data_IF_792886852785
#
_entry.id   IF_792886852785
#
_cell.length_a   1.000
_cell.length_b   1.000
_cell.length_c   1.000
_cell.angle_alpha   90.00
_cell.angle_beta   90.00
_cell.angle_gamma   90.00
#
_symmetry.space_group_name_H-M   'P 1'
#
loop_
_entity.id
_entity.type
_entity.pdbx_description
1 polymer ?
#
# COMPACT_ATOMS: atom_id res chain seq x y z
N UNK A 1 15.41 24.25 -15.91
CA UNK A 1 14.32 23.84 -17.23
C UNK A 1 13.07 23.82 -15.91
N UNK A 2 11.87 24.12 -16.69
CA UNK A 2 10.82 24.03 -15.64
C UNK A 2 9.67 23.50 -16.08
N UNK A 3 8.91 23.17 -14.66
CA UNK A 3 7.88 22.02 -15.48
C UNK A 3 6.29 22.66 -14.29
N UNK A 4 5.39 22.56 -14.90
CA UNK A 4 3.90 22.67 -14.61
C UNK A 4 3.55 21.79 -13.33
N UNK A 5 4.31 20.59 -13.02
CA UNK A 5 4.00 19.74 -12.42
C UNK A 5 5.30 18.90 -11.91
N UNK A 6 6.24 18.42 -10.56
CA UNK A 6 7.20 18.04 -10.50
C UNK A 6 6.49 16.68 -9.40
N UNK A 7 6.63 15.76 -9.52
CA UNK A 7 6.64 14.48 -9.18
C UNK A 7 7.41 13.33 -8.30
N UNK A 8 7.76 13.94 -6.91
CA UNK A 8 8.76 13.45 -5.86
C UNK A 8 8.90 11.77 -5.82
N UNK A 9 9.40 10.91 -6.54
CA UNK A 9 8.73 8.97 -6.53
C UNK A 9 8.08 8.27 -7.75
N UNK A 10 8.26 7.65 -7.89
CA UNK A 10 7.92 6.70 -9.25
C UNK A 10 8.00 5.77 -9.57
N UNK A 11 7.56 5.42 -8.40
CA UNK A 11 6.85 3.77 -8.02
C UNK A 11 5.37 4.19 -8.63
N UNK A 12 4.46 3.24 -7.67
CA UNK A 12 3.40 2.94 -8.45
C UNK A 12 2.50 4.22 -8.02
N UNK A 13 2.42 4.99 -6.81
CA UNK A 13 1.90 6.25 -6.21
C UNK A 13 2.46 7.14 -7.30
N UNK A 14 3.39 7.66 -7.31
CA UNK A 14 3.37 8.81 -8.34
C UNK A 14 3.53 8.27 -9.93
N UNK A 15 3.46 7.47 -10.45
CA UNK A 15 2.92 6.56 -11.89
C UNK A 15 1.40 7.31 -11.97
N UNK A 16 0.72 6.60 -11.00
CA UNK A 16 -0.90 6.65 -11.02
C UNK A 16 -1.28 8.12 -11.21
N UNK A 17 -0.66 8.98 -10.33
CA UNK A 17 -0.63 10.47 -10.34
C UNK A 17 -0.53 10.96 -12.06
N UNK A 18 0.84 10.86 -12.14
CA UNK A 18 1.21 11.10 -13.10
C UNK A 18 0.24 10.71 -14.70
N UNK A 19 -0.37 9.17 -14.66
CA UNK A 19 -0.88 8.52 -15.12
C UNK A 19 -2.57 9.40 -15.32
N UNK A 20 -3.24 9.36 -14.44
CA UNK A 20 -4.19 10.13 -14.34
C UNK A 20 -4.66 11.59 -14.43
N UNK A 21 -3.36 12.63 -14.25
CA UNK A 21 -2.84 14.19 -14.59
C UNK A 21 -3.47 13.89 -16.43
N UNK A 22 -2.88 13.13 -16.95
CA UNK A 22 -3.66 12.50 -18.69
C UNK A 22 -4.71 12.14 -18.63
N UNK A 23 -4.87 11.41 -17.74
CA UNK A 23 -6.67 10.62 -18.15
C UNK A 23 -7.32 11.99 -17.54
N UNK A 24 -7.44 12.89 -17.58
CA UNK A 24 -7.71 14.18 -16.46
C UNK A 24 -8.00 15.32 -17.93
N UNK A 25 -6.99 14.89 -18.91
CA UNK A 25 -6.79 15.77 -19.85
C UNK A 25 -5.62 17.00 -19.33
N UNK A 26 -4.65 17.13 -18.31
CA UNK A 26 -3.83 17.72 -18.34
C UNK A 26 -2.94 17.54 -19.12
N UNK A 27 -2.46 19.00 -19.95
CA UNK A 27 -1.42 19.06 -20.91
C UNK A 27 -0.22 19.85 -20.92
N UNK A 28 -0.01 20.08 -19.11
CA UNK A 28 1.20 21.16 -19.18
C UNK A 28 2.59 19.74 -19.15
N UNK A 29 3.28 20.97 -18.66
CA UNK A 29 4.96 19.70 -18.44
C UNK A 29 4.77 18.81 -16.96
N UNK A 30 5.23 17.58 -17.11
CA UNK A 30 5.44 16.98 -16.10
C UNK A 30 6.69 16.46 -16.05
N UNK A 31 7.37 16.44 -14.68
CA UNK A 31 8.54 15.39 -14.39
C UNK A 31 8.25 14.67 -13.00
N UNK A 32 8.78 13.45 -13.92
CA UNK A 32 8.34 12.35 -12.62
C UNK A 32 10.05 12.06 -11.96
N UNK A 33 10.29 12.25 -11.04
CA UNK A 33 11.91 11.61 -10.17
C UNK A 33 12.00 10.20 -10.06
N UNK A 34 12.82 10.14 -9.84
CA UNK A 34 12.56 8.44 -9.34
C UNK A 34 14.65 8.34 -9.42
N UNK A 35 15.05 7.64 -7.80
CA UNK A 35 16.20 7.94 -8.02
C UNK A 35 16.88 6.34 -8.32
N UNK A 36 15.86 5.60 -8.21
CA UNK A 36 16.32 4.04 -8.94
C UNK A 36 15.36 3.20 -9.55
N UNK A 37 15.27 3.59 -10.91
CA UNK A 37 14.67 3.16 -12.47
C UNK A 37 14.43 1.83 -12.47
N UNK A 38 15.53 1.17 -11.19
CA UNK A 38 14.99 -0.31 -10.92
C UNK A 38 14.42 -1.01 -10.26
N UNK A 39 13.75 -0.04 -9.41
CA UNK A 39 12.90 0.05 -8.27
C UNK A 39 13.51 -1.25 -7.56
N UNK A 40 14.47 -2.35 -7.00
CA UNK A 40 14.59 -2.65 -6.56
C UNK A 40 14.50 -2.66 -5.13
N UNK A 41 14.65 -1.89 -4.37
CA UNK A 41 13.96 -1.34 -2.94
C UNK A 41 13.15 -0.28 -2.91
N UNK A 42 12.33 -0.60 -4.18
CA UNK A 42 10.46 0.41 -3.71
C UNK A 42 9.79 -0.94 -2.82
N UNK A 43 9.11 0.00 -1.79
CA UNK A 43 8.20 -0.30 -0.94
C UNK A 43 7.10 -1.43 -1.66
N UNK A 44 7.14 -0.40 -3.32
CA UNK A 44 5.70 -1.44 -4.02
C UNK A 44 6.43 -2.71 -4.75
N UNK A 45 7.78 -3.17 -4.91
CA UNK A 45 8.01 -4.47 -5.51
C UNK A 45 8.55 -5.59 -4.56
N UNK A 46 8.91 -4.61 -3.55
CA UNK A 46 9.10 -5.55 -2.26
C UNK A 46 7.80 -6.09 -1.27
N UNK A 47 6.54 -5.69 -2.06
CA UNK A 47 5.41 -5.53 -0.95
C UNK A 47 4.80 -7.08 -1.15
N UNK A 48 4.13 -7.78 -0.41
CA UNK A 48 3.62 -8.94 -1.07
C UNK A 48 2.33 -9.40 -1.76
N UNK A 49 2.11 -7.30 -2.26
CA UNK A 49 0.84 -7.72 -3.44
C UNK A 49 -0.21 -7.45 -3.16
N UNK A 50 -1.12 -7.14 -2.21
CA UNK A 50 -2.52 -7.77 -2.20
C UNK A 50 -3.55 -6.96 -1.91
N UNK A 51 -4.33 -6.93 -2.68
CA UNK A 51 -5.65 -6.05 -2.42
C UNK A 51 -7.04 -6.54 -1.66
N UNK A 52 -8.00 -5.83 -0.95
CA UNK A 52 -9.01 -6.17 0.15
C UNK A 52 -9.82 -4.99 0.51
N UNK A 53 -10.97 -5.32 0.69
CA UNK A 53 -12.13 -4.37 1.08
C UNK A 53 -12.02 -4.61 2.67
N UNK A 54 -11.62 -5.58 3.02
CA UNK A 54 -11.48 -5.37 4.92
C UNK A 54 -10.68 -4.73 5.61
N UNK A 55 -11.74 -2.95 5.56
CA UNK A 55 -11.14 -2.06 6.65
C UNK A 55 -12.08 -1.49 7.80
N UNK A 56 -12.00 -0.80 8.24
CA UNK A 56 -12.76 -0.53 9.41
C UNK A 56 -13.67 1.25 8.77
N UNK A 57 -12.41 1.56 7.91
CA UNK A 57 -12.80 3.26 7.69
C UNK A 57 -13.65 3.05 6.24
N UNK A 58 -14.83 3.29 5.87
CA UNK A 58 -15.53 3.53 4.54
C UNK A 58 -14.63 3.66 3.52
N UNK A 59 -13.40 5.17 3.81
CA UNK A 59 -12.95 5.74 3.02
C UNK A 59 -11.78 4.79 2.29
N UNK A 60 -11.50 4.18 3.24
CA UNK A 60 -9.61 3.14 2.45
C UNK A 60 -11.20 1.84 1.85
N UNK A 61 -11.90 1.55 2.12
CA UNK A 61 -12.87 0.69 1.40
C UNK A 61 -13.15 0.82 0.10
N UNK A 62 -13.56 2.25 0.09
CA UNK A 62 -13.77 3.14 -1.62
C UNK A 62 -12.59 3.24 -2.43
N UNK A 63 -10.92 3.46 -1.86
CA UNK A 63 -10.17 3.57 -2.36
C UNK A 63 -9.50 2.01 -2.80
N UNK A 64 -9.74 1.21 -2.07
CA UNK A 64 -9.91 -0.35 -3.11
C UNK A 64 -10.53 -0.75 -3.85
N UNK A 65 -12.25 -0.47 -3.91
CA UNK A 65 -13.12 -0.58 -4.39
C UNK A 65 -12.95 -0.16 -5.87
N UNK A 66 -12.65 0.95 -6.09
CA UNK A 66 -11.64 1.61 -7.38
C UNK A 66 -10.51 1.32 -7.99
N UNK A 67 -9.52 0.72 -7.22
CA UNK A 67 -8.76 -0.18 -7.84
C UNK A 67 -9.35 -1.60 -8.30
N UNK A 68 -9.82 -2.25 -7.73
CA UNK A 68 -10.64 -3.73 -7.79
C UNK A 68 -11.39 -3.05 -9.18
N UNK A 69 -11.95 -2.03 -9.54
CA UNK A 69 -12.76 -1.99 -10.81
C UNK A 69 -11.42 -1.54 -12.12
N UNK A 70 -10.56 -1.14 -11.63
CA UNK A 70 -9.21 -1.13 -12.61
C UNK A 70 -8.77 -2.45 -12.68
N UNK A 71 -8.66 -3.43 -12.28
CA UNK A 71 -8.36 -4.52 -12.08
C UNK A 71 -8.74 -5.17 -13.19
N UNK A 72 -10.59 -5.23 -12.62
CA UNK A 72 -11.44 -5.52 -13.89
C UNK A 72 -10.75 -5.52 -15.06
N UNK A 73 -10.87 -3.81 -15.62
CA UNK A 73 -10.66 -3.18 -16.97
C UNK A 73 -9.01 -2.90 -17.57
N UNK A 74 -8.32 -3.69 -16.71
CA UNK A 74 -6.74 -3.57 -16.98
C UNK A 74 -6.78 -4.00 -18.52
N UNK A 75 -7.21 -4.56 -19.58
CA UNK A 75 -7.49 -4.93 -21.13
C UNK A 75 -8.16 -3.65 -21.53
N UNK A 76 -8.74 -3.47 -20.99
CA UNK A 76 -9.23 -1.98 -21.91
C UNK A 76 -8.64 -0.68 -21.50
N UNK A 77 -8.59 -0.95 -20.26
CA UNK A 77 -7.55 0.55 -19.95
C UNK A 77 -5.58 0.61 -20.15
N UNK A 78 -5.14 -0.38 -20.45
CA UNK A 78 -4.19 -0.32 -20.68
C UNK A 78 -3.45 -1.42 -21.82
N UNK A 79 -4.59 -2.19 -23.17
CA UNK A 79 -4.31 -2.77 -23.92
C UNK A 79 -4.50 -4.47 -23.47
N UNK A 80 -4.86 -5.29 -24.63
CA UNK A 80 -4.87 -6.21 -24.99
C UNK A 80 -4.50 -7.47 -24.14
N UNK A 81 -2.94 -7.33 -23.94
CA UNK A 81 -2.00 -7.79 -23.33
C UNK A 81 -1.43 -7.61 -21.82
N UNK A 82 -2.85 -6.91 -21.30
CA UNK A 82 -2.66 -6.47 -19.68
C UNK A 82 -2.51 -7.65 -18.97
N UNK A 83 -2.12 -7.72 -18.21
CA UNK A 83 -2.32 -8.70 -17.16
C UNK A 83 -1.31 -8.67 -15.76
N UNK A 84 -1.82 -9.10 -14.63
CA UNK A 84 -1.01 -8.79 -14.19
C UNK A 84 -0.98 -9.92 -12.37
N UNK A 85 -1.55 -11.09 -12.96
CA UNK A 85 -1.68 -12.27 -12.49
C UNK A 85 -2.80 -12.13 -11.09
N UNK A 86 -3.57 -10.99 -11.54
CA UNK A 86 -4.55 -11.26 -10.20
C UNK A 86 -5.37 -12.83 -10.14
N UNK A 87 -5.20 -12.92 -8.86
CA UNK A 87 -5.89 -14.62 -7.97
C UNK A 87 -6.92 -13.75 -6.99
N UNK A 88 -8.23 -14.16 -7.41
CA UNK A 88 -8.59 -13.93 -6.87
C UNK A 88 -9.33 -15.12 -5.17
N UNK A 89 -8.82 -14.89 -4.25
CA UNK A 89 -8.16 -16.17 -3.55
C UNK A 89 -9.30 -15.59 -2.17
N UNK A 90 -9.65 -14.46 -2.31
CA UNK A 90 -9.80 -13.85 -1.14
C UNK A 90 -9.12 -13.45 0.03
N UNK A 91 -9.04 -12.60 1.06
CA UNK A 91 -8.60 -13.11 2.50
C UNK A 91 -9.87 -13.43 3.25
N UNK A 92 -8.37 -14.39 4.50
CA UNK A 92 -9.33 -14.69 5.79
C UNK A 92 -8.71 -14.00 6.94
N UNK A 93 -9.25 -13.08 7.31
CA UNK A 93 -9.07 -12.48 8.38
C UNK A 93 -9.71 -13.18 10.37
N UNK A 94 -8.98 -13.78 10.83
CA UNK A 94 -9.50 -14.41 12.41
C UNK A 94 -9.50 -13.78 13.51
N UNK A 95 -10.59 -13.60 13.87
CA UNK A 95 -10.50 -13.07 15.31
C UNK A 95 -10.50 -14.49 16.49
N UNK A 96 -9.95 -14.60 18.01
CA UNK A 96 -10.29 -14.52 18.89
C UNK A 96 -11.51 -14.15 19.45
N UNK A 97 -11.49 -14.39 20.98
CA UNK A 97 -12.82 -13.44 21.43
C UNK A 97 -12.66 -12.11 21.95
N UNK A 98 -11.04 -11.85 21.98
CA UNK A 98 -11.09 -10.51 22.19
C UNK A 98 -11.48 -9.22 21.47
N UNK A 99 -10.91 -10.23 19.83
CA UNK A 99 -11.17 -9.01 18.47
C UNK A 99 -12.46 -9.11 17.91
N UNK A 100 -13.55 -10.24 18.52
CA UNK A 100 -14.65 -10.46 17.92
C UNK A 100 -15.50 -9.16 17.79
N UNK A 101 -15.43 -8.41 18.86
CA UNK A 101 -16.38 -7.30 18.77
C UNK A 101 -15.91 -6.25 17.49
N UNK A 102 -14.60 -6.14 17.29
CA UNK A 102 -14.18 -5.18 16.50
C UNK A 102 -14.29 -5.70 15.07
N UNK A 103 -14.09 -7.39 15.01
CA UNK A 103 -14.64 -7.82 13.34
C UNK A 103 -15.84 -7.60 13.00
N UNK A 104 -16.85 -8.15 13.49
CA UNK A 104 -18.47 -7.70 13.83
C UNK A 104 -18.59 -6.11 13.23
N UNK A 105 -17.86 -5.46 13.98
CA UNK A 105 -17.94 -4.08 13.47
C UNK A 105 -17.65 -3.64 12.27
N UNK A 106 -16.06 -3.92 11.86
CA UNK A 106 -15.83 -3.75 10.59
C UNK A 106 -16.37 -4.34 9.97
N UNK A 107 -17.17 -5.74 9.92
CA UNK A 107 -17.93 -6.30 9.20
C UNK A 107 -19.07 -5.62 8.72
N UNK A 108 -20.07 -5.02 9.50
CA UNK A 108 -21.10 -4.36 9.02
C UNK A 108 -20.72 -3.31 8.33
N UNK A 109 -19.48 -2.45 8.60
CA UNK A 109 -19.08 -1.34 8.00
C UNK A 109 -18.71 -1.83 6.45
N UNK A 110 -18.22 -2.83 6.01
CA UNK A 110 -17.85 -3.58 5.32
C UNK A 110 -18.79 -3.71 4.07
N UNK A 111 -20.08 -4.40 4.75
CA UNK A 111 -21.00 -4.66 4.00
C UNK A 111 -21.95 -3.63 3.68
N UNK A 112 -22.19 -2.55 4.45
CA UNK A 112 -22.46 -0.86 4.10
C UNK A 112 -22.39 -0.60 2.83
N UNK A 113 -20.50 -0.86 2.39
CA UNK A 113 -19.79 0.02 1.32
C UNK A 113 -20.15 -1.43 0.49
N UNK A 114 -20.49 -2.05 0.14
CA UNK A 114 -20.92 -2.86 -0.47
C UNK A 114 -20.17 -4.17 -0.78
N UNK A 115 -18.81 -4.38 -0.29
CA UNK A 115 -18.21 -5.36 0.25
C UNK A 115 -18.46 -7.18 0.17
N UNK A 116 -18.58 -7.62 -0.95
CA UNK A 116 -18.77 -9.18 -0.32
C UNK A 116 -17.80 -10.22 0.83
N UNK A 117 -18.40 -9.78 1.89
CA UNK A 117 -17.61 -10.51 2.77
C UNK A 117 -18.79 -11.28 3.62
N UNK A 118 -18.14 -12.43 4.35
CA UNK A 118 -18.89 -13.46 5.10
C UNK A 118 -18.13 -13.36 6.76
N UNK A 119 -19.15 -13.20 7.47
CA UNK A 119 -18.51 -13.15 8.63
C UNK A 119 -18.91 -14.62 9.28
N UNK A 120 -18.14 -15.22 9.60
CA UNK A 120 -18.37 -17.01 10.06
C UNK A 120 -18.36 -17.17 11.29
N UNK A 121 -18.44 -18.23 12.29
CA UNK A 121 -18.03 -18.60 12.86
C UNK A 121 -17.09 -19.74 13.21
N UNK A 122 -16.46 -19.94 14.14
CA UNK A 122 -15.31 -21.37 14.27
C UNK A 122 -15.53 -22.61 13.55
N UNK A 123 -17.03 -23.07 13.60
CA UNK A 123 -17.59 -24.25 13.17
C UNK A 123 -18.09 -23.64 11.66
N UNK A 124 -18.30 -22.96 11.56
CA UNK A 124 -18.39 -22.39 9.83
C UNK A 124 -17.65 -22.53 9.23
N UNK A 125 -16.22 -22.08 9.69
CA UNK A 125 -14.98 -22.17 9.40
C UNK A 125 -13.96 -23.07 9.29
N UNK A 126 -14.39 -24.26 10.25
CA UNK A 126 -14.02 -25.82 10.27
C UNK A 126 -14.72 -26.71 8.99
N UNK A 127 -15.35 -26.29 8.83
CA UNK A 127 -16.69 -26.66 7.88
C UNK A 127 -16.32 -26.54 6.18
N UNK A 128 -15.80 -25.11 6.18
CA UNK A 128 -15.43 -24.27 4.62
C UNK A 128 -13.37 -24.45 4.35
N UNK A 129 -12.98 -24.86 5.36
CA UNK A 129 -11.52 -24.76 5.66
C UNK A 129 -10.90 -26.15 6.27
N UNK A 130 -11.54 -27.49 6.28
CA UNK A 130 -10.76 -28.38 6.85
C UNK A 130 -9.65 -28.52 7.54
N UNK A 131 -8.77 -27.58 6.55
CA UNK A 131 -6.96 -27.78 7.10
C UNK A 131 -6.56 -26.38 7.88
N UNK A 132 -7.84 -25.62 8.60
CA UNK A 132 -7.81 -24.60 9.43
C UNK A 132 -8.11 -25.12 10.78
N UNK A 133 -7.41 -24.85 11.92
CA UNK A 133 -7.56 -25.18 13.29
C UNK A 133 -7.50 -24.00 13.79
N UNK A 134 -9.38 -24.07 14.03
CA UNK A 134 -10.20 -23.20 14.56
C UNK A 134 -9.98 -22.87 16.60
N UNK A 135 -9.04 -23.79 17.02
CA UNK A 135 -8.53 -23.69 18.04
C UNK A 135 -8.08 -21.83 18.46
N UNK A 136 -8.89 -21.66 19.43
CA UNK A 136 -8.64 -20.32 19.77
C UNK A 136 -9.37 -19.46 19.32
N UNK A 137 -10.01 -19.42 18.21
CA UNK A 137 -10.80 -18.90 17.25
C UNK A 137 -12.24 -18.66 17.38
N UNK A 138 -12.99 -17.73 17.71
CA UNK A 138 -14.14 -17.42 17.69
C UNK A 138 -14.60 -16.82 15.85
N UNK A 139 -14.32 -16.31 15.38
CA UNK A 139 -14.80 -15.80 13.52
C UNK A 139 -13.67 -15.60 13.06
N UNK A 140 -14.23 -15.67 12.11
CA UNK A 140 -12.92 -15.30 10.70
C UNK A 140 -14.46 -14.25 9.78
N UNK A 141 -13.74 -13.27 9.13
CA UNK A 141 -14.08 -12.54 8.01
C UNK A 141 -13.07 -12.78 6.72
N UNK A 142 -14.15 -13.49 5.87
CA UNK A 142 -14.18 -13.69 4.54
C UNK A 142 -14.23 -13.36 3.70
N UNK A 143 -13.49 -12.32 2.59
CA UNK A 143 -13.74 -11.84 1.41
C UNK A 143 -14.15 -13.00 0.17
N UNK A 144 -15.55 -13.16 0.06
CA UNK A 144 -15.84 -14.13 -1.27
C UNK A 144 -15.68 -13.59 -2.85
N UNK A 145 -15.56 -12.83 -3.04
CA UNK A 145 -15.31 -11.50 -4.36
C UNK A 145 -14.63 -10.60 -3.89
N UNK A 146 -13.95 -9.93 -4.89
CA UNK A 146 -12.60 -8.69 -4.66
C UNK A 146 -11.98 -8.67 -4.25
N UNK A 147 -11.54 -9.51 -3.69
CA UNK A 147 -9.96 -9.81 -2.42
C UNK A 147 -8.94 -11.15 -3.44
N UNK A 148 -7.70 -10.56 -2.70
CA UNK A 148 -6.75 -11.61 -3.10
C UNK A 148 -5.15 -10.79 -3.67
N UNK A 149 -4.33 -11.60 -4.36
CA UNK A 149 -3.20 -10.81 -4.85
C UNK A 149 -3.09 -10.99 -6.08
N UNK A 150 -1.68 -10.06 -6.17
CA UNK A 150 -1.38 -10.15 -7.77
C UNK A 150 -0.22 -10.21 -8.18
N UNK A 151 0.70 -9.45 -8.95
CA UNK A 151 2.70 -9.19 -9.45
C UNK A 151 2.45 -7.49 -8.85
N UNK A 152 2.91 -6.71 -8.23
CA UNK A 152 3.33 -5.58 -8.14
C UNK A 152 3.98 -5.04 -9.06
N UNK A 153 5.12 -5.58 -9.98
CA UNK A 153 6.19 -5.43 -10.89
C UNK A 153 5.32 -5.32 -12.03
N UNK A 154 4.67 -6.11 -12.28
CA UNK A 154 3.34 -6.33 -13.30
C UNK A 154 2.52 -5.07 -13.54
N UNK A 155 1.69 -4.56 -12.50
CA UNK A 155 0.75 -3.51 -11.76
C UNK A 155 2.02 -2.40 -12.68
N UNK A 156 3.45 -2.55 -11.74
CA UNK A 156 4.06 -1.04 -11.68
C UNK A 156 4.53 -0.80 -13.74
N UNK A 157 4.94 -1.96 -14.03
CA UNK A 157 5.08 -2.06 -15.89
C UNK A 157 3.93 -1.37 -16.34
N UNK A 158 2.69 -1.97 -15.95
CA UNK A 158 1.10 -1.20 -16.81
C UNK A 158 1.60 0.01 -17.03
N UNK A 159 1.57 1.00 -15.86
CA UNK A 159 1.55 1.99 -15.79
C UNK A 159 2.79 2.73 -16.00
N UNK A 160 3.64 1.99 -15.81
CA UNK A 160 5.42 2.78 -16.64
C UNK A 160 5.42 2.79 -18.06
N UNK A 161 4.60 1.41 -18.57
CA UNK A 161 4.25 1.66 -20.37
C UNK A 161 3.36 2.41 -20.49
N UNK A 162 2.41 2.84 -19.97
CA UNK A 162 1.29 3.52 -20.09
C UNK A 162 2.00 5.01 -20.40
N UNK A 163 2.57 5.35 -19.58
CA UNK A 163 3.31 6.54 -19.39
C UNK A 163 4.57 7.05 -20.50
N UNK A 164 4.75 6.20 -21.59
CA UNK A 164 6.05 6.13 -22.22
C UNK A 164 5.53 7.15 -23.55
N UNK A 165 3.68 7.01 -23.85
CA UNK A 165 3.32 7.60 -24.73
C UNK A 165 2.47 9.28 -24.08
N UNK A 166 2.57 9.47 -23.09
CA UNK A 166 1.87 10.37 -22.37
C UNK A 166 2.98 11.77 -22.08
N UNK A 167 4.00 11.89 -22.50
CA UNK A 167 4.60 13.16 -22.71
C UNK A 167 5.42 13.20 -21.52
N UNK A 168 6.12 12.60 -20.57
CA UNK A 168 5.95 13.05 -18.78
C UNK A 168 7.63 12.16 -19.13
N UNK A 169 8.48 13.53 -18.40
CA UNK A 169 10.08 13.47 -18.19
C UNK A 169 9.93 12.86 -17.40
N UNK A 170 11.08 11.42 -17.70
CA UNK A 170 11.36 10.74 -16.40
C UNK A 170 12.92 11.22 -16.43
N UNK A 171 12.78 11.78 -15.17
CA UNK A 171 14.22 12.05 -14.59
C UNK A 171 15.01 10.74 -13.38
N UNK A 172 16.09 10.70 -13.96
CA UNK A 172 17.01 9.17 -12.84
C UNK A 172 17.33 10.53 -12.20
N UNK A 173 17.45 10.69 -10.31
CA UNK A 173 17.89 11.45 -9.71
C UNK A 173 16.96 11.39 -8.46
N UNK A 174 17.93 11.71 -7.30
CA UNK A 174 17.48 11.97 -5.89
C UNK A 174 17.23 13.14 -5.91
N UNK A 175 15.62 13.89 -5.30
CA UNK A 175 15.77 14.98 -4.85
C UNK A 175 16.34 15.34 -3.29
N UNK A 176 17.17 16.78 -3.97
CA UNK A 176 17.93 16.92 -2.31
C UNK A 176 17.90 18.22 -1.47
N UNK A 177 16.89 18.63 -1.88
CA UNK A 177 15.81 20.21 -1.66
C UNK A 177 14.95 20.78 -2.44
N UNK A 178 14.48 21.31 -1.48
CA UNK A 178 12.90 21.81 -2.06
C UNK A 178 12.74 23.79 -1.31
N UNK A 179 13.31 24.60 -3.54
CA UNK A 179 13.27 25.93 -2.67
C UNK A 179 11.71 26.31 -3.10
N UNK A 180 11.55 27.45 -1.68
CA UNK A 180 10.19 27.98 -1.53
C UNK A 180 10.52 29.33 -1.68
N UNK A 181 9.34 30.42 -2.10
CA UNK A 181 8.94 31.76 -2.05
C UNK A 181 8.04 31.74 -1.37
N UNK A 182 8.18 32.27 0.09
CA UNK A 182 6.88 32.00 1.93
C UNK A 182 6.16 31.03 1.35
N UNK A 183 4.99 30.81 0.82
CA UNK A 183 4.14 29.76 0.95
C UNK A 183 3.79 28.79 0.01
N UNK A 184 4.62 28.97 -0.81
CA UNK A 184 4.96 28.58 -2.18
C UNK A 184 6.06 27.93 -2.57
N UNK A 185 6.15 26.56 -2.75
CA UNK A 185 7.20 25.85 -3.51
C UNK A 185 7.26 26.24 -5.23
N UNK A 186 8.89 26.86 -5.07
CA UNK A 186 9.46 26.96 -6.28
C UNK A 186 9.88 26.20 -7.35
N UNK A 187 10.84 25.43 -6.79
CA UNK A 187 11.40 24.42 -7.48
C UNK A 187 11.92 23.32 -6.43
N UNK A 188 12.71 21.86 -7.11
CA UNK A 188 13.39 21.00 -6.78
C UNK A 188 14.65 20.46 -7.22
N UNK A 189 15.84 20.64 -6.44
CA UNK A 189 17.13 20.25 -6.11
C UNK A 189 16.90 18.91 -6.32
N UNK A 190 18.12 18.22 -7.21
CA UNK A 190 18.52 16.73 -7.55
C UNK A 190 20.30 16.78 -6.78
N UNK A 191 20.38 16.04 -6.78
CA UNK A 191 21.61 15.12 -6.73
C UNK A 191 22.83 15.85 -7.57
N UNK A 192 22.32 15.14 -8.67
CA UNK A 192 23.06 15.90 -10.03
C UNK A 192 23.84 17.26 -10.04
N UNK A 193 23.27 17.82 -9.03
CA UNK A 193 22.84 19.63 -9.10
C UNK A 193 22.56 20.14 -10.20
N UNK A 194 20.97 19.74 -10.97
CA UNK A 194 20.32 20.41 -11.77
C UNK A 194 19.17 20.76 -10.58
N UNK A 195 17.96 22.28 -10.66
CA UNK A 195 17.21 22.44 -10.42
C UNK A 195 16.02 22.52 -11.58
N UNK A 196 15.07 22.03 -11.43
CA UNK A 196 13.78 21.82 -11.78
C UNK A 196 12.90 22.93 -10.88
N UNK A 197 12.17 24.22 -11.72
CA UNK A 197 11.44 25.03 -11.77
C UNK A 197 10.06 24.24 -11.46
N UNK A 198 9.18 24.07 -10.73
CA UNK A 198 7.80 23.52 -10.44
C UNK A 198 6.40 24.37 -9.72
N UNK A 199 5.65 24.22 -11.30
CA UNK A 199 4.54 24.92 -10.70
C UNK A 199 3.87 24.13 -9.37
N UNK A 200 3.67 22.82 -9.40
CA UNK A 200 3.45 22.43 -8.14
C UNK A 200 4.38 21.01 -8.32
N UNK A 201 4.49 21.00 -6.39
CA UNK A 201 5.23 19.47 -6.22
C UNK A 201 4.02 18.26 -6.09
N UNK A 202 4.63 16.99 -5.91
CA UNK A 202 3.75 16.16 -5.58
C UNK A 202 4.54 15.31 -4.92
N UNK A 203 4.52 15.03 -3.75
CA UNK A 203 5.81 14.15 -2.44
C UNK A 203 4.67 12.77 -2.55
N UNK A 204 4.99 12.07 -3.22
CA UNK A 204 5.09 10.30 -3.55
C UNK A 204 6.40 9.31 -3.14
N UNK A 205 7.21 10.08 -2.20
CA UNK A 205 8.54 9.40 -2.05
C UNK A 205 8.48 8.23 -1.08
N UNK A 206 6.86 7.60 -0.57
CA UNK A 206 6.89 5.95 -0.28
C UNK A 206 7.62 6.92 1.51
N UNK A 207 8.59 5.61 1.94
CA UNK A 207 9.54 5.89 2.79
C UNK A 207 10.26 6.69 3.30
N UNK A 208 10.74 7.64 2.45
CA UNK A 208 11.19 8.69 2.22
C UNK A 208 10.36 10.30 2.09
N UNK A 209 9.55 9.84 2.07
CA UNK A 209 8.21 11.20 2.42
C UNK A 209 8.50 11.81 3.44
N UNK A 210 8.95 11.90 4.82
CA UNK A 210 9.21 12.50 5.63
C UNK A 210 10.10 13.82 5.22
N UNK A 211 11.07 12.83 4.93
CA UNK A 211 12.95 13.24 4.66
C UNK A 211 12.27 14.68 3.28
N UNK A 212 11.40 14.09 2.38
CA UNK A 212 11.35 15.25 1.32
C UNK A 212 10.36 16.19 1.14
N UNK A 213 9.18 16.14 2.20
CA UNK A 213 8.63 17.21 3.20
C UNK A 213 9.72 18.06 3.89
N UNK A 214 10.46 17.19 4.77
CA UNK A 214 11.43 18.24 5.23
C UNK A 214 12.51 19.38 4.56
N UNK A 215 12.53 18.54 3.09
CA UNK A 215 13.26 19.81 2.07
C UNK A 215 12.41 21.27 2.02
N UNK A 216 11.19 21.16 1.92
CA UNK A 216 10.30 21.96 1.80
C UNK A 216 10.02 22.87 3.27
N UNK A 217 10.58 22.40 4.38
CA UNK A 217 10.48 23.07 5.68
C UNK A 217 9.66 22.54 6.72
N UNK A 218 8.61 21.44 5.91
CA UNK A 218 7.46 21.13 6.10
C UNK A 218 7.55 19.89 7.36
N UNK A 219 6.90 19.43 8.50
CA UNK A 219 6.48 18.09 9.17
C UNK A 219 5.45 17.28 8.40
N UNK A 220 6.35 15.99 7.96
CA UNK A 220 5.28 14.73 7.97
C UNK A 220 5.50 13.69 8.79
N UNK A 221 4.71 12.84 9.63
CA UNK A 221 5.11 11.95 10.30
C UNK A 221 5.34 10.47 9.55
N UNK A 222 5.74 10.62 8.63
CA UNK A 222 6.41 9.53 7.96
C UNK A 222 7.53 8.93 7.71
N UNK A 223 7.98 7.86 7.71
CA UNK A 223 9.02 7.23 7.90
C UNK A 223 9.03 5.98 7.65
N UNK A 224 10.33 5.23 7.46
CA UNK A 224 10.43 4.00 6.70
C UNK A 224 10.05 2.78 8.01
N UNK A 225 9.48 1.61 8.03
CA UNK A 225 9.26 0.56 8.55
C UNK A 225 9.53 -0.44 8.27
N UNK A 226 11.00 -1.45 8.59
CA UNK A 226 11.37 -2.86 8.41
C UNK A 226 9.90 -3.62 8.26
N UNK A 227 9.86 -4.47 7.31
CA UNK A 227 8.97 -5.96 6.57
C UNK A 227 9.43 -6.83 6.57
N UNK A 228 9.71 -7.68 6.88
CA UNK A 228 10.45 -9.34 6.47
C UNK A 228 9.20 -10.05 6.53
N UNK A 229 9.96 -10.57 4.84
CA UNK A 229 8.70 -11.50 4.44
C UNK A 229 9.54 -12.58 3.95
N UNK A 230 9.19 -14.15 4.59
CA UNK A 230 9.33 -15.42 4.62
C UNK A 230 8.62 -16.15 3.24
N UNK A 231 9.41 -16.58 2.70
CA UNK A 231 8.83 -17.86 1.38
C UNK A 231 9.34 -19.78 2.40
N UNK A 232 8.45 -19.92 1.83
CA UNK A 232 8.65 -21.77 2.63
C UNK A 232 7.57 -22.37 1.73
N UNK A 233 8.09 -24.04 1.44
CA UNK A 233 7.68 -24.76 1.26
C UNK A 233 6.91 -25.57 1.86
N UNK A 234 5.96 -26.23 1.55
CA UNK A 234 5.34 -26.97 2.34
C UNK A 234 4.68 -28.71 1.60
N UNK A 235 4.37 -29.63 1.93
CA UNK A 235 4.04 -30.36 1.15
C UNK A 235 2.40 -30.73 0.97
N UNK A 236 1.56 -30.46 1.73
CA UNK A 236 0.21 -29.95 1.73
C UNK A 236 0.13 -28.96 0.98
N UNK A 237 -1.07 -28.54 -0.76
CA UNK A 237 -1.08 -27.51 -1.14
C UNK A 237 -2.21 -27.40 -0.58
N UNK A 238 -3.38 -26.47 -0.53
CA UNK A 238 -4.46 -26.03 -0.08
C UNK A 238 -5.03 -24.52 -1.74
N UNK A 239 -5.80 -25.45 -2.35
CA UNK A 239 -6.17 -24.83 -2.97
C UNK A 239 -7.22 -23.58 -3.22
N UNK A 240 -7.97 -23.88 -2.10
CA UNK A 240 -9.62 -23.04 -1.43
C UNK A 240 -8.73 -22.05 -0.68
N UNK A 241 -7.03 -22.10 -0.28
CA UNK A 241 -6.51 -20.97 0.58
C UNK A 241 -6.59 -19.66 0.37
N UNK A 242 -6.99 -18.99 1.28
CA UNK A 242 -7.22 -16.99 1.00
C UNK A 242 -5.63 -17.16 1.60
N UNK A 243 -5.58 -15.41 1.14
CA UNK A 243 -4.64 -14.76 2.22
C UNK A 243 -5.01 -14.96 3.58
N UNK A 244 -4.56 -15.40 4.60
CA UNK A 244 -4.98 -15.87 6.19
C UNK A 244 -4.29 -14.81 6.54
N UNK A 245 -4.50 -14.36 7.93
CA UNK A 245 -4.62 -13.35 8.97
C UNK A 245 -4.61 -13.90 10.29
N UNK A 246 -3.84 -14.83 10.60
CA UNK A 246 -3.94 -14.79 12.20
C UNK A 246 -4.34 -13.92 13.57
N UNK A 247 -5.14 -13.99 14.50
CA UNK A 247 -4.94 -12.83 15.25
C UNK A 247 -3.81 -12.36 15.89
N UNK A 248 -2.44 -12.57 16.01
CA UNK A 248 -1.53 -12.32 16.22
C UNK A 248 -0.84 -11.33 14.90
N UNK A 249 -1.43 -11.40 13.85
CA UNK A 249 -0.82 -9.89 13.24
C UNK A 249 -0.15 -10.77 11.77
N UNK A 250 0.05 -12.25 12.06
CA UNK A 250 0.86 -12.76 11.14
C UNK A 250 -0.02 -13.35 9.89
N UNK A 251 0.15 -13.18 8.76
CA UNK A 251 -0.27 -13.83 7.33
C UNK A 251 0.18 -14.64 6.69
N UNK A 252 -0.41 -15.57 5.76
CA UNK A 252 -0.03 -16.56 5.15
C UNK A 252 -0.80 -16.54 4.17
N UNK A 253 -0.33 -16.53 2.46
CA UNK A 253 -1.26 -17.15 1.52
C UNK A 253 -0.41 -18.01 0.38
N UNK A 254 -0.53 -18.63 -0.55
CA UNK A 254 0.00 -19.66 -1.35
C UNK A 254 0.39 -18.93 -2.84
N UNK A 255 1.52 -18.81 -3.24
CA UNK A 255 2.25 -18.31 -4.38
C UNK A 255 3.11 -19.53 -5.30
N UNK A 256 1.70 -20.34 -6.34
CA UNK A 256 2.70 -20.88 -7.14
C UNK A 256 2.53 -22.23 -6.20
N UNK A 257 3.85 -22.84 -6.23
CA UNK A 257 4.45 -24.09 -5.64
C UNK A 257 4.70 -23.64 -4.08
N UNK A 258 5.04 -22.33 -3.56
CA UNK A 258 5.26 -22.20 -2.70
C UNK A 258 4.45 -21.25 -1.67
N UNK A 259 4.44 -21.17 -0.54
CA UNK A 259 4.21 -19.79 0.64
C UNK A 259 4.69 -18.71 0.96
N UNK A 260 3.59 -17.30 1.03
CA UNK A 260 4.21 -16.36 1.59
C UNK A 260 3.95 -15.85 2.96
N UNK A 261 4.87 -15.94 3.55
CA UNK A 261 4.41 -15.24 5.07
C UNK A 261 5.11 -14.09 5.75
N UNK A 262 4.77 -13.29 6.73
CA UNK A 262 5.25 -12.10 7.21
C UNK A 262 3.95 -11.63 8.70
N UNK A 263 4.69 -10.39 9.21
CA UNK A 263 3.63 -9.69 10.26
C UNK A 263 4.11 -10.21 11.68
N UNK A 264 4.80 -10.26 11.78
CA UNK A 264 5.49 -10.74 13.10
C UNK A 264 6.29 -9.72 13.65
N UNK A 265 6.59 -8.48 13.15
CA UNK A 265 7.27 -7.52 14.02
C UNK A 265 6.80 -6.75 15.41
N UNK A 266 6.93 -6.64 16.54
CA UNK A 266 6.93 -6.04 17.76
C UNK A 266 6.66 -4.67 17.52
N UNK A 267 5.04 -4.44 17.92
CA UNK A 267 5.20 -2.84 17.93
C UNK A 267 5.31 -2.03 18.78
N UNK A 268 6.62 -3.09 20.12
CA UNK A 268 6.90 -2.51 21.54
C UNK A 268 8.38 -2.57 20.39
N UNK A 269 9.55 -1.35 20.55
CA UNK A 269 10.35 -1.26 19.99
C UNK A 269 10.61 -1.16 17.59
N UNK A 270 9.08 -0.79 17.67
CA UNK A 270 9.07 -0.56 16.07
C UNK A 270 9.47 0.60 15.69
N UNK A 271 10.79 0.80 15.24
CA UNK A 271 11.37 2.10 14.98
C UNK A 271 11.94 2.24 13.73
N UNK A 272 12.38 3.65 13.00
CA UNK A 272 12.61 3.61 12.05
C UNK A 272 13.99 3.02 11.53
N UNK A 273 14.12 2.10 10.61
CA UNK A 273 15.59 1.27 10.35
C UNK A 273 16.77 2.16 9.48
N UNK A 274 17.79 1.95 9.60
CA UNK A 274 18.85 2.56 8.27
C UNK A 274 17.79 2.35 7.02
N UNK A 275 18.31 3.63 6.49
CA UNK A 275 17.30 3.34 5.42
C UNK A 275 17.85 2.10 3.71
N UNK A 276 19.34 2.06 4.65
CA UNK A 276 20.09 0.46 3.96
C UNK A 276 19.74 -0.65 4.38
N UNK A 277 19.05 -0.93 5.56
CA UNK A 277 18.85 -2.13 6.46
C UNK A 277 17.62 -2.67 5.51
N UNK A 278 17.94 -3.68 4.62
CA UNK A 278 17.32 -4.26 4.11
C UNK A 278 17.91 -6.13 4.52
N UNK A 279 18.58 -6.15 5.63
CA UNK A 279 18.75 -7.27 5.86
C UNK A 279 17.68 -8.50 6.90
N UNK A 280 17.55 -9.68 6.64
CA UNK A 280 16.40 -10.38 6.80
C UNK A 280 16.51 -10.80 8.26
N UNK A 281 15.46 -10.49 9.29
CA UNK A 281 15.71 -11.09 10.45
C UNK A 281 15.14 -12.96 10.43
N UNK A 282 15.86 -13.73 10.14
CA UNK A 282 15.50 -14.98 10.45
C UNK A 282 15.13 -15.23 11.78
N UNK A 283 15.34 -15.53 12.34
CA UNK A 283 14.65 -15.44 14.08
C UNK A 283 13.71 -15.61 14.07
N UNK A 284 12.98 -14.27 13.57
CA UNK A 284 11.68 -14.42 13.59
C UNK A 284 10.72 -15.16 13.11
N UNK A 285 11.31 -15.18 12.16
CA UNK A 285 10.66 -16.67 11.40
C UNK A 285 10.41 -17.75 12.41
N UNK A 286 11.95 -18.34 12.28
CA UNK A 286 11.62 -19.83 13.65
C UNK A 286 11.00 -19.51 15.26
N UNK A 287 11.52 -18.24 15.28
CA UNK A 287 10.67 -18.23 16.72
C UNK A 287 9.33 -17.81 16.76
N UNK A 288 8.74 -17.01 15.88
CA UNK A 288 7.54 -16.69 16.15
C UNK A 288 6.54 -17.11 14.96
N UNK A 289 7.09 -16.66 13.57
CA UNK A 289 5.60 -16.84 12.42
C UNK A 289 5.40 -18.59 12.53
N UNK A 290 7.02 -19.33 12.02
CA UNK A 290 6.58 -20.62 12.10
C UNK A 290 5.68 -21.56 13.07
N UNK A 291 5.83 -21.28 14.40
CA UNK A 291 5.06 -22.02 15.59
C UNK A 291 3.74 -21.21 15.92
N UNK A 292 2.98 -20.37 15.09
CA UNK A 292 1.89 -19.51 14.67
C UNK A 292 1.25 -20.41 13.58
N UNK A 293 1.88 -20.76 12.71
CA UNK A 293 1.73 -20.83 11.50
C UNK A 293 1.71 -22.63 11.55
N UNK A 294 2.30 -23.09 12.18
CA UNK A 294 1.83 -24.56 12.63
C UNK A 294 0.99 -24.61 13.42
N UNK A 295 0.32 -23.85 14.54
CA UNK A 295 -0.84 -23.97 15.27
C UNK A 295 -1.96 -23.68 14.25
N UNK A 296 -2.00 -22.75 13.35
CA UNK A 296 -3.15 -22.66 12.75
C UNK A 296 -3.50 -23.56 11.37
N UNK A 297 -2.46 -23.86 11.48
CA UNK A 297 -2.59 -24.73 10.20
C UNK A 297 -1.52 -26.35 10.46
N UNK A 298 -1.92 -27.32 10.96
CA UNK A 298 -0.97 -28.28 11.72
C UNK A 298 -0.11 -28.77 10.70
N UNK A 299 -0.35 -29.51 9.23
CA UNK A 299 0.38 -29.41 8.18
C UNK A 299 1.68 -28.66 8.18
N UNK A 300 1.25 -27.97 8.40
CA UNK A 300 2.68 -26.34 8.34
C UNK A 300 3.34 -26.99 9.74
N UNK A 301 3.55 -28.02 10.51
CA UNK A 301 4.54 -28.29 11.59
C UNK A 301 5.74 -28.81 10.45
N UNK A 302 5.64 -29.12 9.72
CA UNK A 302 7.00 -29.72 8.70
C UNK A 302 7.37 -28.57 7.63
N UNK A 303 7.20 -27.32 7.71
CA UNK A 303 7.68 -26.30 6.18
C UNK A 303 8.86 -26.32 5.99
N UNK A 304 9.43 -26.13 5.40
CA UNK A 304 11.01 -25.77 5.10
C UNK A 304 10.73 -24.04 4.78
N UNK A 305 11.95 -23.00 5.57
CA UNK A 305 12.19 -21.96 4.58
C UNK A 305 12.88 -21.89 3.58
N UNK A 306 12.87 -21.10 2.35
CA UNK A 306 13.95 -21.11 1.22
C UNK A 306 14.47 -19.91 1.11
N UNK A 307 13.56 -18.73 0.91
CA UNK A 307 14.03 -17.63 0.86
C UNK A 307 13.16 -16.36 1.28
N UNK A 308 13.80 -15.12 1.70
CA UNK A 308 12.92 -13.94 2.39
C UNK A 308 13.72 -12.82 1.59
N UNK A 309 13.07 -11.79 1.75
CA UNK A 309 13.53 -10.64 1.65
C UNK A 309 12.73 -9.38 2.77
N UNK A 310 13.26 -8.26 2.82
CA UNK A 310 12.45 -7.20 3.95
C UNK A 310 11.87 -5.99 2.73
N UNK A 311 11.17 -5.04 3.06
CA UNK A 311 10.80 -4.08 2.18
C UNK A 311 10.66 -3.07 3.57
N UNK A 312 10.63 -1.74 3.11
CA UNK A 312 10.25 -0.78 3.63
C UNK A 312 8.53 -0.12 4.01
N UNK A 313 8.20 0.15 4.51
CA UNK A 313 6.62 0.46 4.58
C UNK A 313 7.17 2.45 4.79
N UNK A 314 6.45 3.17 4.37
CA UNK A 314 5.74 4.20 4.64
C UNK A 314 4.83 4.22 5.53
N UNK A 315 5.56 4.50 7.02
CA UNK A 315 4.91 4.28 8.07
C UNK A 315 4.62 5.32 8.41
N UNK A 316 3.47 5.82 8.65
CA UNK A 316 2.67 6.71 9.64
C UNK A 316 2.56 6.79 10.84
N UNK A 317 3.14 7.13 11.79
CA UNK A 317 3.65 7.04 13.13
C UNK A 317 2.31 7.94 14.13
N UNK A 318 1.72 9.02 13.00
CA UNK A 318 0.37 9.35 13.78
C UNK A 318 -0.21 8.31 14.12
N UNK A 319 -0.66 7.25 13.12
CA UNK A 319 -2.42 6.23 12.96
C UNK A 319 -2.05 5.35 12.13
N UNK A 320 -0.82 5.51 11.29
CA UNK A 320 -0.81 4.69 10.34
C UNK A 320 -1.72 4.37 9.14
N UNK A 321 -2.16 5.57 8.64
CA UNK A 321 -2.57 5.90 7.14
C UNK A 321 -2.34 6.85 6.40
N UNK A 322 -2.81 6.99 5.52
CA UNK A 322 -2.75 7.72 4.46
C UNK A 322 -3.11 9.51 4.43
N UNK A 323 -1.56 9.94 4.12
CA UNK A 323 -2.01 11.55 3.90
C UNK A 323 -1.85 12.21 2.60
N UNK A 324 -2.99 12.34 2.02
CA UNK A 324 -3.37 12.66 0.69
C UNK A 324 -3.93 14.18 0.33
N UNK A 325 -3.45 14.94 -0.64
CA UNK A 325 -4.32 16.22 -0.79
C UNK A 325 -2.79 17.00 -0.23
N UNK A 326 -3.22 18.52 -0.58
CA UNK A 326 -2.52 19.97 -0.20
C UNK A 326 -2.19 20.12 1.03
N UNK A 327 -0.71 20.95 1.40
CA UNK A 327 -0.77 21.63 2.69
C UNK A 327 -1.45 22.73 3.24
N UNK A 328 -2.21 23.05 3.78
CA UNK A 328 -3.15 24.31 4.27
C UNK A 328 -2.12 25.47 4.27
N UNK A 329 -0.96 25.63 4.64
CA UNK A 329 -0.15 26.69 4.52
C UNK A 329 0.35 26.93 2.74
N UNK A 330 1.09 26.21 2.55
CA UNK A 330 2.26 25.33 1.26
C UNK A 330 1.01 24.67 -0.10
N UNK A 331 -0.06 25.51 -0.42
CA UNK A 331 -1.37 24.65 -1.36
C UNK A 331 -0.60 24.04 -2.69
N UNK A 332 0.52 24.37 -2.87
CA UNK A 332 1.01 23.86 -4.00
C UNK A 332 2.06 22.88 -3.92
N UNK A 333 2.14 22.34 -2.74
CA UNK A 333 2.97 21.38 -2.03
C UNK A 333 1.63 20.03 -1.73
N UNK A 334 1.61 18.91 -2.56
CA UNK A 334 0.35 17.72 -2.66
C UNK A 334 1.44 16.92 -1.33
N UNK A 335 0.29 15.68 -0.77
CA UNK A 335 1.13 14.50 -0.28
C UNK A 335 0.22 13.12 -1.31
N UNK A 336 0.99 12.34 -1.25
CA UNK A 336 0.21 10.72 -1.34
C UNK A 336 1.66 10.14 -1.18
N UNK A 337 1.22 9.79 0.46
CA UNK A 337 2.29 8.67 0.98
C UNK A 337 1.70 8.27 2.02
N UNK A 338 1.98 7.39 2.87
CA UNK A 338 2.34 7.44 4.50
C UNK A 338 0.42 6.22 4.91
N UNK A 339 1.00 5.33 3.63
CA UNK A 339 -0.48 3.96 3.60
C UNK A 339 -0.06 3.10 4.37
N UNK A 340 0.89 2.59 5.29
CA UNK A 340 1.50 1.62 6.20
C UNK A 340 1.36 0.51 5.75
N UNK A 341 1.35 0.24 4.45
CA UNK A 341 1.52 -1.32 3.65
C UNK A 341 0.28 -1.12 2.70
N UNK A 342 -0.90 -0.26 2.89
CA UNK A 342 -2.29 -0.31 1.57
C UNK A 342 -1.77 0.31 0.63
N UNK A 343 -0.26 1.18 0.21
CA UNK A 343 0.02 2.13 -0.59
C UNK A 343 -0.78 1.68 -1.93
N UNK A 344 -0.38 0.36 -2.34
CA UNK A 344 -0.02 -0.56 -3.80
C UNK A 344 -1.76 -0.72 -3.95
N UNK A 345 -2.93 -1.03 -3.50
CA UNK A 345 -4.20 -1.23 -3.84
C UNK A 345 -4.76 0.27 -4.00
N UNK A 346 -4.06 0.70 -3.12
CA UNK A 346 -4.96 1.99 -3.25
C UNK A 346 -3.96 3.39 -4.37
N UNK A 347 -2.90 3.04 -3.99
CA UNK A 347 -2.30 4.41 -5.66
C UNK A 347 -2.98 4.32 -6.85
N UNK A 348 -3.65 3.73 -7.07
CA UNK A 348 -4.72 3.80 -8.34
C UNK A 348 -5.35 5.28 -8.38
N UNK A 349 -6.42 4.68 -7.15
CA UNK A 349 -7.44 5.61 -6.40
C UNK A 349 -6.64 6.75 -5.92
N UNK A 350 -5.85 7.22 -5.45
CA UNK A 350 -4.70 8.43 -5.18
C UNK A 350 -4.33 8.56 -6.32
N UNK A 351 -3.80 8.37 -7.04
CA UNK A 351 -2.98 8.90 -8.20
C UNK A 351 -5.08 9.82 -8.72
N UNK A 352 -5.34 9.18 -8.89
CA UNK A 352 -6.98 9.69 -9.13
C UNK A 352 -7.07 10.59 -8.54
N UNK A 353 -7.40 10.70 -7.38
CA UNK A 353 -8.19 11.89 -6.42
C UNK A 353 -7.35 12.66 -6.63
N UNK A 354 -5.63 12.69 -6.74
CA UNK A 354 -4.37 13.87 -6.67
C UNK A 354 -4.87 14.33 -8.17
N UNK A 355 -4.79 13.60 -9.15
CA UNK A 355 -5.23 14.13 -10.41
C UNK A 355 -6.24 15.01 -10.40
N UNK A 356 -7.53 14.91 -10.07
CA UNK A 356 -8.74 15.32 -10.11
C UNK A 356 -8.32 16.88 -9.13
N UNK A 357 -8.09 16.72 -8.28
CA UNK A 357 -7.35 17.98 -7.00
C UNK A 357 -6.93 18.90 -7.81
N UNK A 358 -5.82 18.64 -8.56
CA UNK A 358 -4.67 19.00 -9.23
C UNK A 358 -5.61 20.21 -10.67
N UNK A 359 -6.79 19.49 -11.35
CA UNK A 359 -7.26 19.50 -12.44
C UNK A 359 -8.75 20.36 -12.14
N UNK A 360 -8.91 20.40 -11.44
CA UNK A 360 -10.83 20.39 -11.16
C UNK A 360 -10.51 21.50 -9.61
N UNK A 361 -9.12 21.46 -9.06
CA UNK A 361 -9.82 21.70 -7.58
C UNK A 361 -10.49 21.49 -6.44
N UNK A 362 -10.70 20.13 -6.79
CA UNK A 362 -11.32 19.12 -5.86
C UNK A 362 -11.64 17.57 -5.60
N UNK A 363 -11.96 17.02 -5.20
CA UNK A 363 -12.00 15.65 -5.45
C UNK A 363 -13.18 15.51 -5.96
N UNK A 364 -13.59 14.74 -6.78
CA UNK A 364 -14.77 14.02 -8.39
C UNK A 364 -15.09 12.55 -7.48
N UNK A 365 -14.24 11.63 -7.78
CA UNK A 365 -14.18 10.05 -8.10
C UNK A 365 -14.79 9.84 -6.48
N UNK A 366 -13.23 10.10 -5.55
CA UNK A 366 -13.31 9.59 -3.99
C UNK A 366 -13.17 10.85 -3.67
N UNK A 367 -14.39 10.68 -2.49
CA UNK A 367 -13.71 12.00 -1.29
C UNK A 367 -12.46 11.58 -0.62
N UNK A 368 -11.20 12.60 -0.92
CA UNK A 368 -10.12 12.08 0.66
C UNK A 368 -9.62 12.97 1.05
N UNK A 369 -10.84 14.21 1.27
CA UNK A 369 -10.89 15.24 2.71
C UNK A 369 -10.17 14.67 3.77
N UNK A 370 -10.64 13.24 4.14
CA UNK A 370 -10.37 12.85 5.93
C UNK A 370 -9.09 12.41 5.31
N UNK A 371 -8.20 12.02 4.78
CA UNK A 371 -6.73 11.67 4.62
C UNK A 371 -5.82 12.97 4.44
N UNK A 372 -6.95 14.38 4.47
CA UNK A 372 -5.98 15.57 4.31
C UNK A 372 -4.78 15.82 5.76
N UNK A 373 -3.78 16.74 5.68
CA UNK A 373 -2.52 17.49 6.48
C UNK A 373 -3.16 18.24 7.90
N UNK A 374 -4.36 18.79 7.44
CA UNK A 374 -4.87 19.12 8.68
C UNK A 374 -5.14 18.37 9.54
N UNK A 375 -5.73 17.08 9.70
CA UNK A 375 -5.58 16.13 10.74
C UNK A 375 -4.13 15.76 11.50
N UNK A 376 -3.39 15.81 10.37
CA UNK A 376 -1.64 15.64 11.13
C UNK A 376 -1.35 16.76 11.81
N UNK A 377 -1.40 18.03 11.40
CA UNK A 377 -1.45 19.11 12.04
C UNK A 377 -2.06 19.31 13.30
N UNK A 378 -3.35 18.61 13.29
CA UNK A 378 -3.66 18.79 14.60
C UNK A 378 -3.71 17.81 15.56
N UNK A 379 -2.59 17.08 14.88
CA UNK A 379 -2.68 15.64 16.05
C UNK A 379 -3.76 14.82 16.05
N UNK A 380 -4.80 14.52 15.25
CA UNK A 380 -6.39 13.94 14.78
C UNK A 380 -5.59 12.44 14.08
N UNK A 381 -5.62 11.81 14.69
CA UNK A 381 -5.63 10.46 14.45
C UNK A 381 -6.62 9.83 13.69
N UNK A 382 -6.60 9.43 12.19
CA UNK A 382 -7.28 8.73 11.65
C UNK A 382 -7.51 6.90 11.19
N UNK A 383 -7.19 6.47 12.83
CA UNK A 383 -6.92 5.05 12.50
C UNK A 383 -7.43 3.62 12.63
N UNK A 384 -7.37 3.42 11.42
CA UNK A 384 -7.55 1.88 11.35
C UNK A 384 -7.87 0.57 12.72
N UNK A 385 -8.77 0.18 12.53
CA UNK A 385 -8.95 -0.72 14.16
C UNK A 385 -9.07 -2.02 13.92
N UNK A 386 -8.30 -2.98 13.76
CA UNK A 386 -7.54 -4.58 13.70
C UNK A 386 -8.06 -4.63 11.62
N UNK A 387 -6.50 -3.91 11.05
CA UNK A 387 -6.78 -3.73 9.96
C UNK A 387 -5.07 -4.40 9.66
N UNK A 388 -4.39 -5.37 8.82
CA UNK A 388 -3.55 -5.78 8.62
C UNK A 388 -2.22 -4.80 7.85
#
# INVERSE_FOLDING_TARGET
MRYDIVIIGGAIVGSSVAYYLREEGFTGSIALIERDPQFSHAATTLSLASIRQQFSIPENIRLSQFTLKLFRRLKETFGADADIGFREGGYLILAGEAGLPILKANHETQVAEGADIALEDAGQLARRFPWLSVEDISAGAFGRSGEGWFDAHALLTLFRKALRDKKIDFIAASATGISRDGNRVTGVSLDNGETLEAGIVVNAAGPNAGKVAAFAGLALPVEPRKRNVFVFEAREKYADMPLLVDPSGIYVRPEGSVYLTGGAEPEEGDVAPDPKDFDVNWPLFEEVVWPTLATRIPAFEAIKPTRAWVGHYDYNTLDQNGVIGPHPEVGNFLFANGFSGHGLQQAPAVGKSIAELIMHGGYRTIDCTAFGYERVAAGRAFRELNVI
#
